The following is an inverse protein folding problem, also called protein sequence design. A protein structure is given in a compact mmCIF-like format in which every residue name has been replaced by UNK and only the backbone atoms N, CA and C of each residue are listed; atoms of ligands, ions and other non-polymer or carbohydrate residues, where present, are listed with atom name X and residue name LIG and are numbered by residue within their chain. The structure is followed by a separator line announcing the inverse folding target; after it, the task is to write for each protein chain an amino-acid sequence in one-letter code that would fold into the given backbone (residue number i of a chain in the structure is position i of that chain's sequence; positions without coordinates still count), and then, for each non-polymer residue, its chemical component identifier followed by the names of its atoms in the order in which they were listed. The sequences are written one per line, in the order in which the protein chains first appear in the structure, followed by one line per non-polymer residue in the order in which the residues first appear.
data_IF_472447973500
#
_entry.id   IF_472447973500
#
_cell.length_a   1.000
_cell.length_b   1.000
_cell.length_c   1.000
_cell.angle_alpha   90.00
_cell.angle_beta   90.00
_cell.angle_gamma   90.00
#
_symmetry.space_group_name_H-M   'P 1'
#
loop_
_entity.id
_entity.type
_entity.pdbx_description
1 polymer ?
#
# COMPACT_ATOMS: atom_id res chain seq x y z
N UNK A 1 10.88 2.52 46.56
CA UNK A 1 10.24 2.88 45.70
C UNK A 1 9.89 1.43 44.68
N UNK A 2 8.21 0.83 44.44
CA UNK A 2 8.77 0.56 43.80
C UNK A 2 8.62 0.92 41.97
N UNK A 3 8.88 -0.53 41.11
CA UNK A 3 9.33 -0.47 39.99
C UNK A 3 8.00 0.09 38.65
N UNK A 4 6.98 -0.63 39.93
CA UNK A 4 5.60 0.47 39.17
C UNK A 4 4.98 1.07 39.76
N UNK A 5 5.24 2.49 40.96
CA UNK A 5 5.45 3.73 41.42
C UNK A 5 6.31 4.03 40.62
N UNK A 6 7.35 3.62 40.29
CA UNK A 6 8.29 4.61 39.18
C UNK A 6 7.69 4.73 37.91
N UNK A 7 6.81 3.40 37.39
CA UNK A 7 6.36 3.70 36.20
C UNK A 7 5.05 4.50 36.07
N UNK A 8 4.29 4.41 36.66
CA UNK A 8 3.10 5.63 37.29
C UNK A 8 3.16 6.95 37.39
N UNK A 9 4.75 7.22 38.06
CA UNK A 9 5.18 8.53 38.14
C UNK A 9 5.54 9.02 36.78
N UNK A 10 6.15 7.94 36.20
CA UNK A 10 6.35 8.93 34.49
C UNK A 10 5.35 8.93 33.66
N UNK A 11 4.22 7.77 33.99
CA UNK A 11 3.18 8.02 33.14
C UNK A 11 2.51 9.29 33.32
N UNK A 12 2.19 9.90 34.54
CA UNK A 12 1.81 10.86 34.57
C UNK A 12 2.60 12.21 34.20
N UNK A 13 3.79 12.16 34.27
CA UNK A 13 4.63 13.42 33.62
C UNK A 13 4.30 13.31 32.11
N UNK A 14 4.22 12.42 31.74
CA UNK A 14 4.37 11.86 29.81
C UNK A 14 2.53 12.38 29.78
N UNK A 15 1.97 12.37 30.39
CA UNK A 15 0.32 12.63 30.25
C UNK A 15 0.20 14.69 30.26
N UNK A 16 1.40 14.97 31.33
CA UNK A 16 1.35 16.45 31.50
C UNK A 16 2.31 16.76 30.07
N UNK A 17 3.37 16.28 29.71
CA UNK A 17 3.84 17.06 28.09
C UNK A 17 2.82 16.52 27.12
N UNK A 18 1.92 15.68 26.90
CA UNK A 18 1.06 15.38 26.46
C UNK A 18 0.21 16.48 26.02
N UNK A 19 -0.88 17.51 27.16
CA UNK A 19 -1.78 18.08 27.60
C UNK A 19 -0.52 19.62 27.21
N UNK A 20 0.37 19.77 27.17
CA UNK A 20 1.78 20.81 26.88
C UNK A 20 1.44 20.97 25.50
N UNK A 21 1.87 19.78 24.70
CA UNK A 21 2.26 19.72 23.12
C UNK A 21 3.52 19.73 22.97
N UNK A 22 3.85 18.99 21.18
CA UNK A 22 5.03 18.96 21.84
C UNK A 22 6.24 19.98 21.29
N UNK A 23 5.48 20.42 20.19
CA UNK A 23 5.78 21.93 19.79
C UNK A 23 6.74 22.80 21.75
N UNK A 24 5.60 22.69 22.20
CA UNK A 24 6.19 23.25 23.71
C UNK A 24 7.19 22.75 24.31
N UNK A 25 7.00 21.46 24.68
CA UNK A 25 8.42 20.54 24.93
C UNK A 25 9.53 20.98 24.44
N UNK A 26 9.40 20.99 23.05
CA UNK A 26 10.72 21.15 22.07
C UNK A 26 11.11 22.75 22.47
N UNK A 27 10.45 23.66 21.86
CA UNK A 27 10.95 25.14 23.19
C UNK A 27 11.27 25.35 24.36
N UNK A 28 11.08 24.39 25.30
CA UNK A 28 11.43 24.07 26.78
C UNK A 28 12.92 23.51 26.74
N UNK A 29 13.01 22.58 25.76
CA UNK A 29 14.21 21.63 25.64
C UNK A 29 15.17 22.87 25.16
N UNK A 30 15.05 23.51 24.51
CA UNK A 30 15.82 24.79 23.36
C UNK A 30 16.10 25.64 24.55
N UNK A 31 14.90 26.28 25.63
CA UNK A 31 15.75 27.37 26.44
C UNK A 31 15.91 26.54 27.90
N UNK A 32 15.53 25.39 28.56
CA UNK A 32 16.40 24.56 29.69
C UNK A 32 17.84 24.34 29.43
N UNK A 33 18.31 25.28 30.56
CA UNK A 33 19.93 25.17 30.70
C UNK A 33 19.84 23.93 30.82
N UNK A 34 21.47 23.54 31.08
CA UNK A 34 22.02 21.98 31.45
C UNK A 34 21.72 21.76 33.11
N UNK A 35 20.98 22.42 33.78
CA UNK A 35 20.76 21.83 35.24
C UNK A 35 19.37 22.11 35.08
N UNK A 36 18.40 21.86 34.01
CA UNK A 36 16.88 20.98 34.34
C UNK A 36 16.84 19.68 34.62
N UNK A 37 16.44 19.36 35.78
CA UNK A 37 16.45 18.14 36.08
C UNK A 37 14.79 17.29 34.90
N UNK A 38 14.15 17.93 34.56
CA UNK A 38 13.31 17.42 33.74
C UNK A 38 13.36 17.27 32.16
N UNK A 39 14.62 17.74 32.00
CA UNK A 39 15.28 17.83 30.36
C UNK A 39 15.50 16.13 30.07
N UNK A 40 16.30 15.40 30.97
CA UNK A 40 16.77 14.50 30.41
C UNK A 40 15.13 13.19 29.95
N UNK A 41 14.07 13.71 31.03
CA UNK A 41 12.54 12.93 31.16
C UNK A 41 11.98 13.35 29.69
N UNK A 42 11.83 14.75 28.99
CA UNK A 42 11.49 15.55 27.70
C UNK A 42 11.91 14.90 26.89
N UNK A 43 13.57 14.49 26.96
CA UNK A 43 14.06 14.29 25.09
C UNK A 43 13.52 12.72 25.59
N UNK A 44 13.39 11.93 26.57
CA UNK A 44 12.95 10.69 26.23
C UNK A 44 11.50 10.40 26.07
N UNK A 45 10.74 11.43 26.01
CA UNK A 45 9.34 11.19 25.92
C UNK A 45 9.42 12.18 23.78
N UNK A 46 10.04 12.87 23.74
CA UNK A 46 9.96 12.93 22.69
C UNK A 46 10.76 11.60 21.02
N UNK A 47 11.34 11.20 22.14
CA UNK A 47 11.96 9.94 21.11
C UNK A 47 11.30 8.52 21.16
N UNK A 48 10.64 8.29 22.24
CA UNK A 48 9.27 7.52 22.16
C UNK A 48 7.97 7.79 21.19
N UNK A 49 8.17 9.22 21.25
CA UNK A 49 7.30 9.60 20.24
C UNK A 49 7.45 9.47 18.66
N UNK A 50 8.76 9.65 18.61
CA UNK A 50 9.20 9.73 17.00
C UNK A 50 9.26 8.15 16.70
N UNK A 51 9.77 6.96 17.80
CA UNK A 51 9.57 5.76 17.64
C UNK A 51 8.58 5.32 17.37
N UNK A 52 6.97 5.59 17.97
CA UNK A 52 5.75 5.37 17.38
C UNK A 52 5.24 6.06 16.26
N UNK A 53 5.81 6.85 15.78
CA UNK A 53 5.57 7.27 14.29
C UNK A 53 6.36 6.25 13.49
N UNK A 54 7.45 6.55 13.38
CA UNK A 54 8.56 5.48 12.62
C UNK A 54 7.76 3.69 12.64
N UNK A 55 7.16 3.66 14.00
CA UNK A 55 6.19 2.21 13.24
C UNK A 55 4.94 2.28 13.30
N UNK A 56 4.29 3.19 13.45
CA UNK A 56 3.26 3.46 12.57
C UNK A 56 3.70 3.83 10.80
N UNK A 57 4.25 4.41 10.46
CA UNK A 57 5.23 4.36 9.15
C UNK A 57 5.16 2.90 8.70
N UNK A 58 6.19 2.22 9.31
CA UNK A 58 6.89 0.85 8.85
C UNK A 58 4.98 -0.04 8.68
N UNK A 59 4.69 0.40 9.93
CA UNK A 59 2.85 -0.95 9.81
C UNK A 59 2.43 -0.44 8.74
N UNK A 60 2.03 0.66 7.64
CA UNK A 60 1.58 1.31 6.95
C UNK A 60 2.58 0.84 5.69
N UNK A 61 3.38 0.88 5.58
CA UNK A 61 4.52 0.20 4.63
C UNK A 61 4.56 -1.53 4.38
N UNK A 62 4.53 -1.60 5.44
CA UNK A 62 3.75 -3.22 5.45
C UNK A 62 2.49 -3.59 5.10
N UNK A 63 1.48 -3.25 5.69
CA UNK A 63 0.31 -2.80 4.94
C UNK A 63 0.26 -2.91 3.35
N UNK A 64 1.08 -1.63 3.03
CA UNK A 64 1.11 -1.46 1.60
C UNK A 64 1.97 -2.35 1.02
N UNK A 65 3.13 -3.38 1.35
CA UNK A 65 3.66 -4.43 1.15
C UNK A 65 2.98 -5.46 0.62
N UNK A 66 1.73 -6.10 2.14
CA UNK A 66 1.09 -6.95 1.65
C UNK A 66 0.13 -6.76 0.48
N UNK A 67 -0.33 -5.89 0.27
CA UNK A 67 -1.31 -5.65 -1.04
C UNK A 67 -0.06 -5.50 -2.22
N UNK A 68 0.67 -4.90 -1.96
CA UNK A 68 1.75 -4.94 -3.07
C UNK A 68 1.93 -6.76 -3.43
N UNK A 69 1.89 -7.45 -2.74
CA UNK A 69 1.95 -8.82 -2.60
C UNK A 69 1.04 -9.67 -3.23
N UNK A 70 -0.24 -9.43 -2.96
CA UNK A 70 -1.48 -10.14 -3.06
C UNK A 70 -1.60 -9.14 -4.34
N UNK A 71 -1.44 -7.91 -5.14
CA UNK A 71 -1.40 -7.66 -6.02
C UNK A 71 -0.18 -8.29 -7.01
N UNK A 72 1.10 -8.50 -6.85
CA UNK A 72 2.11 -9.21 -7.64
C UNK A 72 1.62 -10.80 -7.67
N UNK A 73 0.79 -11.71 -6.92
CA UNK A 73 -0.15 -12.89 -6.76
C UNK A 73 -0.86 -12.92 -8.01
N UNK A 74 -1.89 -11.74 -8.14
CA UNK A 74 -3.03 -11.31 -8.84
C UNK A 74 -2.58 -11.31 -10.03
N UNK A 75 -1.26 -10.09 -10.23
CA UNK A 75 -0.67 -10.28 -11.76
C UNK A 75 -0.37 -11.70 -12.35
N UNK A 76 0.36 -12.67 -11.40
CA UNK A 76 0.40 -14.23 -11.99
C UNK A 76 -0.53 -15.22 -12.03
N UNK A 77 -1.94 -14.61 -11.60
CA UNK A 77 -3.09 -15.42 -11.77
C UNK A 77 -3.71 -15.12 -12.81
N UNK A 78 -3.81 -13.35 -13.40
CA UNK A 78 -4.32 -12.97 -14.40
C UNK A 78 -3.54 -13.05 -15.36
N UNK A 79 -2.07 -14.08 -15.36
CA UNK A 79 -1.21 -14.54 -16.65
C UNK A 79 -1.99 -15.38 -17.25
N UNK A 80 -2.41 -16.56 -15.85
CA UNK A 80 -3.23 -17.54 -16.21
C UNK A 80 -4.15 -18.05 -16.66
N UNK A 81 -5.25 -16.68 -15.89
CA UNK A 81 -6.37 -16.80 -16.66
C UNK A 81 -6.53 -16.43 -18.17
N UNK A 82 -5.64 -15.18 -18.42
CA UNK A 82 -5.79 -14.81 -19.77
C UNK A 82 -5.76 -15.36 -20.84
N UNK A 83 -4.88 -16.60 -20.68
CA UNK A 83 -4.65 -17.45 -21.34
C UNK A 83 -6.18 -18.51 -21.81
N UNK A 84 -6.91 -18.84 -21.41
CA UNK A 84 -8.60 -19.26 -21.34
C UNK A 84 -9.33 -17.96 -22.34
N UNK A 85 -9.29 -17.32 -22.00
CA UNK A 85 -10.73 -16.03 -22.46
C UNK A 85 -9.91 -15.98 -24.14
N UNK A 86 -8.77 -15.43 -23.87
CA UNK A 86 -8.02 -15.04 -24.89
C UNK A 86 -8.17 -16.05 -26.54
N UNK A 87 -8.00 -17.39 -25.90
CA UNK A 87 -8.22 -18.35 -26.91
C UNK A 87 -9.61 -18.74 -27.71
N UNK A 88 -10.64 -18.62 -26.62
CA UNK A 88 -11.76 -18.39 -27.25
C UNK A 88 -12.14 -17.02 -27.83
N UNK A 89 -11.72 -16.32 -27.48
CA UNK A 89 -11.96 -14.85 -28.51
C UNK A 89 -10.95 -14.94 -30.12
N UNK A 90 -9.71 -15.16 -29.71
CA UNK A 90 -9.00 -15.73 -31.30
C UNK A 90 -9.90 -16.70 -32.22
N UNK A 91 -10.37 -18.07 -31.32
CA UNK A 91 -11.42 -18.71 -32.82
C UNK A 91 -12.72 -17.73 -32.51
N UNK A 92 -13.15 -17.19 -31.73
CA UNK A 92 -14.60 -16.53 -31.86
C UNK A 92 -14.09 -15.69 -33.46
N UNK A 93 -13.07 -14.89 -33.87
CA UNK A 93 -12.94 -13.90 -34.05
C UNK A 93 -12.48 -14.55 -35.44
N UNK A 94 -11.45 -15.45 -35.72
CA UNK A 94 -11.60 -16.27 -36.81
C UNK A 94 -12.64 -17.10 -37.54
N UNK A 95 -13.36 -17.27 -36.56
CA UNK A 95 -14.85 -17.67 -37.25
C UNK A 95 -15.66 -17.09 -37.75
N UNK A 96 -15.90 -15.88 -37.10
CA UNK A 96 -16.34 -14.46 -37.48
C UNK A 96 -16.18 -13.97 -39.00
N UNK A 97 -14.67 -14.42 -39.00
CA UNK A 97 -13.73 -13.77 -40.52
C UNK A 97 -14.07 -14.48 -41.65
N UNK A 98 -13.59 -16.17 -41.10
CA UNK A 98 -14.32 -17.15 -41.83
C UNK A 98 -15.72 -17.16 -42.50
N UNK A 99 -16.20 -16.32 -42.11
CA UNK A 99 -17.99 -16.40 -42.10
C UNK A 99 -18.28 -15.44 -43.02
N UNK A 100 -17.31 -14.04 -42.62
CA UNK A 100 -17.79 -13.08 -43.53
C UNK A 100 -16.63 -13.14 -45.29
N UNK A 101 -15.72 -13.81 -45.13
CA UNK A 101 -15.15 -14.00 -46.34
C UNK A 101 -16.01 -15.32 -47.13
N UNK A 102 -16.63 -16.21 -46.30
CA UNK A 102 -17.20 -16.84 -47.34
C UNK A 102 -18.74 -15.65 -47.99
N UNK A 103 -19.41 -15.56 -47.01
CA UNK A 103 -20.29 -14.37 -47.25
C UNK A 103 -19.90 -13.61 -49.08
N UNK A 104 -18.99 -13.34 -49.01
CA UNK A 104 -18.18 -12.05 -49.82
C UNK A 104 -18.52 -12.78 -51.16
N UNK A 105 -17.25 -14.00 -51.07
CA UNK A 105 -17.31 -15.06 -51.80
C UNK A 105 -18.34 -15.57 -52.82
N UNK A 106 -19.47 -15.71 -51.93
CA UNK A 106 -20.27 -15.67 -52.80
C UNK A 106 -21.39 -14.49 -53.34
N UNK A 107 -21.23 -13.74 -52.72
CA UNK A 107 -22.18 -12.14 -53.07
C UNK A 107 -21.28 -11.82 -53.96
N UNK A 108 -19.83 -12.20 -54.10
CA UNK A 108 -19.00 -11.47 -55.66
C UNK A 108 -19.34 -12.32 -56.47
N UNK A 109 -19.86 -13.10 -56.63
CA UNK A 109 -19.64 -14.37 -57.49
C UNK A 109 -18.20 -15.03 -57.85
N UNK A 110 -17.45 -14.98 -57.34
CA UNK A 110 -16.37 -15.92 -57.19
C UNK A 110 -16.53 -17.09 -57.98
N UNK A 111 -18.03 -17.89 -57.26
CA UNK A 111 -17.78 -19.60 -57.77
C UNK A 111 -18.27 -19.79 -59.19
N UNK A 112 -19.16 -18.40 -59.46
CA UNK A 112 -19.39 -18.87 -61.16
C UNK A 112 -18.62 -18.24 -62.55
N UNK A 113 -17.10 -17.69 -61.82
CA UNK A 113 -16.02 -17.47 -62.36
C UNK A 113 -15.02 -19.12 -62.32
N UNK A 114 -15.71 -19.42 -61.57
CA UNK A 114 -14.48 -20.77 -61.40
C UNK A 114 -14.93 -22.06 -61.60
N UNK A 115 -15.96 -21.52 -62.96
CA UNK A 115 -17.11 -23.02 -63.68
C UNK A 115 -16.85 -22.73 -64.41
N UNK A 116 -16.01 -21.77 -64.97
CA UNK A 116 -15.81 -21.44 -66.80
C UNK A 116 -14.52 -21.78 -67.16
#
# INVERSE_FOLDING_TARGET
MSDNDKEAARQARYRRYESAGEASIRADLEEASHADPEAASKRAWLRDKDTERQNEQFRAMFASVSSANDAAQLARESALASRRSAFWTMIAALAATAGVIVNAAIALGWLDWLKR
#
